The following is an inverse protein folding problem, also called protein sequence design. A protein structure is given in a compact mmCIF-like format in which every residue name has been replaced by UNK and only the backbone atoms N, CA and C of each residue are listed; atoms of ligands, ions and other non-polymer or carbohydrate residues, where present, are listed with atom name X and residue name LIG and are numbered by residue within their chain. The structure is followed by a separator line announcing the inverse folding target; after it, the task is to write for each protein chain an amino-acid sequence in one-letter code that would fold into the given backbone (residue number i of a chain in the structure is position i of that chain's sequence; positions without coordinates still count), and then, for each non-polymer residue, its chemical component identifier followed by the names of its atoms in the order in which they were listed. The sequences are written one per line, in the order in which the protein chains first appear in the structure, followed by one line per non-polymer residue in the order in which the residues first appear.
data_IF_716940595371
#
_entry.id   IF_716940595371
#
_cell.length_a   1.000
_cell.length_b   1.000
_cell.length_c   1.000
_cell.angle_alpha   90.00
_cell.angle_beta   90.00
_cell.angle_gamma   90.00
#
_symmetry.space_group_name_H-M   'P 1'
#
loop_
_entity.id
_entity.type
_entity.pdbx_description
1 polymer ?
#
# COMPACT_ATOMS: atom_id res chain seq x y z
N UNK A 1 38.28 -66.27 14.10
CA UNK A 1 38.03 -64.58 14.13
C UNK A 1 37.29 -63.93 13.17
N UNK A 2 35.68 -64.10 13.19
CA UNK A 2 35.14 -63.27 12.21
C UNK A 2 34.72 -62.39 12.35
N UNK A 3 34.32 -61.57 11.70
CA UNK A 3 32.92 -60.65 11.94
C UNK A 3 33.25 -58.91 12.40
N UNK A 4 33.38 -58.37 11.07
CA UNK A 4 32.82 -56.65 11.33
C UNK A 4 32.88 -55.67 11.73
N UNK A 5 33.42 -54.60 11.57
CA UNK A 5 33.20 -53.21 12.25
C UNK A 5 31.87 -52.82 11.88
N UNK A 6 30.69 -52.09 12.26
CA UNK A 6 29.49 -52.00 12.15
C UNK A 6 29.37 -49.97 11.17
N UNK A 7 28.71 -50.02 10.21
CA UNK A 7 27.77 -49.06 9.72
C UNK A 7 27.60 -47.88 10.36
N UNK A 8 28.39 -47.08 10.33
CA UNK A 8 27.67 -45.69 10.65
C UNK A 8 27.68 -44.92 9.44
N UNK A 9 25.94 -44.56 9.11
CA UNK A 9 25.76 -43.85 8.25
C UNK A 9 25.85 -42.43 8.92
N UNK A 10 26.60 -41.94 8.17
CA UNK A 10 27.31 -40.21 7.91
C UNK A 10 26.31 -39.43 6.73
N UNK A 11 25.03 -39.34 6.91
CA UNK A 11 24.30 -38.27 5.98
C UNK A 11 25.21 -37.06 5.36
N UNK A 12 25.61 -36.65 3.68
CA UNK A 12 25.69 -36.08 3.38
C UNK A 12 24.80 -34.64 3.68
N UNK A 13 25.92 -33.85 4.58
CA UNK A 13 24.74 -32.85 4.69
C UNK A 13 25.51 -32.13 3.53
N UNK A 14 24.92 -31.91 2.02
CA UNK A 14 25.13 -31.10 0.74
C UNK A 14 24.41 -29.22 1.47
N UNK A 15 25.14 -28.60 1.69
CA UNK A 15 25.21 -27.16 2.22
C UNK A 15 24.32 -26.73 0.61
N UNK A 16 23.36 -27.02 0.61
CA UNK A 16 22.38 -26.24 -0.12
C UNK A 16 22.92 -24.73 0.44
N UNK A 17 23.51 -24.26 -0.92
CA UNK A 17 23.75 -22.64 -1.43
C UNK A 17 22.62 -22.33 -1.50
N UNK A 18 21.73 -21.60 -0.87
CA UNK A 18 20.55 -20.82 -1.21
C UNK A 18 21.11 -19.58 -1.79
N UNK A 19 21.47 -19.90 -3.26
CA UNK A 19 21.48 -18.80 -4.05
C UNK A 19 20.19 -17.75 -4.02
N UNK A 20 20.94 -16.70 -3.45
CA UNK A 20 20.34 -15.77 -3.96
C UNK A 20 20.33 -14.99 -5.43
N UNK A 21 19.77 -15.34 -5.98
CA UNK A 21 19.07 -15.46 -7.44
C UNK A 21 18.68 -13.88 -7.40
N UNK A 22 20.06 -13.03 -7.62
CA UNK A 22 20.37 -11.49 -7.50
C UNK A 22 19.91 -11.47 -9.02
N UNK A 23 18.68 -10.91 -9.33
CA UNK A 23 17.74 -10.83 -10.71
C UNK A 23 19.04 -9.80 -11.71
N UNK A 24 19.87 -10.50 -12.81
CA UNK A 24 20.56 -9.45 -13.76
C UNK A 24 20.39 -7.93 -13.56
N UNK A 25 20.80 -7.28 -13.72
CA UNK A 25 20.67 -6.14 -13.36
C UNK A 25 20.13 -6.01 -15.08
N UNK A 26 18.72 -4.89 -15.23
CA UNK A 26 18.65 -4.60 -16.49
C UNK A 26 19.37 -4.09 -17.21
N UNK A 27 19.76 -3.66 -18.48
CA UNK A 27 20.69 -3.56 -18.80
C UNK A 27 20.34 -2.08 -19.44
N UNK A 28 21.06 -1.20 -19.63
CA UNK A 28 21.03 -0.07 -20.25
C UNK A 28 20.07 0.30 -21.38
N UNK A 29 20.37 -0.38 -22.45
CA UNK A 29 19.48 -0.97 -23.88
C UNK A 29 18.46 -1.26 -22.90
N UNK A 30 18.06 -2.58 -22.64
CA UNK A 30 16.96 -2.77 -22.50
C UNK A 30 15.91 -1.21 -21.25
N UNK A 31 16.67 -0.49 -20.67
CA UNK A 31 15.77 0.19 -20.22
C UNK A 31 15.37 1.46 -21.07
N UNK A 32 16.10 1.70 -22.12
CA UNK A 32 16.19 2.55 -23.19
C UNK A 32 14.67 2.05 -24.06
N UNK A 33 14.84 0.45 -24.30
CA UNK A 33 13.56 0.53 -25.03
C UNK A 33 12.24 0.28 -24.45
N UNK A 34 12.24 -0.10 -23.15
CA UNK A 34 11.21 -0.17 -22.22
C UNK A 34 10.43 1.49 -22.29
N UNK A 35 11.07 2.50 -21.84
CA UNK A 35 11.28 4.08 -22.33
C UNK A 35 10.49 4.25 -23.33
N UNK A 36 11.08 3.69 -24.24
CA UNK A 36 10.69 4.54 -26.02
C UNK A 36 9.04 3.33 -26.04
N UNK A 37 8.67 2.40 -25.67
CA UNK A 37 7.36 1.64 -25.31
C UNK A 37 6.47 2.40 -24.73
N UNK A 38 7.00 2.86 -23.73
CA UNK A 38 6.15 3.59 -22.88
C UNK A 38 5.75 5.00 -22.91
N UNK A 39 6.41 5.55 -24.25
CA UNK A 39 6.36 6.80 -24.52
C UNK A 39 5.32 6.77 -25.69
N UNK A 40 5.48 5.32 -26.70
CA UNK A 40 4.43 5.33 -27.44
C UNK A 40 3.11 4.48 -26.85
N UNK A 41 2.82 4.29 -25.97
CA UNK A 41 1.53 3.84 -25.36
C UNK A 41 0.68 4.69 -25.14
N UNK A 42 -0.67 4.40 -25.12
CA UNK A 42 -2.35 4.82 -24.72
C UNK A 42 -1.57 4.88 -23.17
N UNK A 43 -1.92 6.64 -23.03
CA UNK A 43 -2.27 7.13 -21.53
C UNK A 43 -3.31 5.94 -20.80
N UNK A 44 -4.30 5.82 -21.32
CA UNK A 44 -5.45 4.85 -20.73
C UNK A 44 -4.93 3.58 -20.49
N UNK A 45 -4.07 3.08 -21.33
CA UNK A 45 -3.50 1.50 -20.96
C UNK A 45 -2.54 1.58 -20.24
N UNK A 46 -1.81 2.42 -19.88
CA UNK A 46 -0.82 3.12 -19.07
C UNK A 46 -1.56 2.64 -16.98
N UNK A 47 -2.48 3.78 -17.48
CA UNK A 47 -3.61 3.88 -16.32
C UNK A 47 -4.20 2.72 -15.74
N UNK A 48 -4.31 1.62 -16.88
CA UNK A 48 -5.45 0.58 -16.43
C UNK A 48 -4.22 -0.53 -15.91
N UNK A 49 -2.87 -0.55 -16.72
CA UNK A 49 -1.61 -1.27 -15.99
C UNK A 49 -1.11 -0.54 -14.28
N UNK A 50 -1.11 0.68 -14.44
CA UNK A 50 -0.78 0.69 -13.06
C UNK A 50 -2.15 0.71 -11.97
N UNK A 51 -3.66 0.92 -12.42
CA UNK A 51 -4.39 0.63 -11.67
C UNK A 51 -4.76 -1.11 -11.03
N UNK A 52 -4.47 -1.63 -11.98
CA UNK A 52 -4.78 -2.86 -11.44
C UNK A 52 -3.45 -3.20 -10.96
N UNK A 53 -2.03 -3.15 -10.90
CA UNK A 53 -0.89 -3.62 -9.99
C UNK A 53 -1.20 -3.07 -8.50
N UNK A 54 -1.71 -1.37 -8.88
CA UNK A 54 -1.73 -1.69 -7.07
C UNK A 54 -2.81 -1.86 -6.30
N UNK A 55 -4.44 -2.42 -7.35
CA UNK A 55 -5.44 -3.27 -6.55
C UNK A 55 -4.87 -4.56 -6.31
N UNK A 56 -4.08 -4.79 -7.14
CA UNK A 56 -3.58 -6.83 -6.84
C UNK A 56 -2.48 -6.19 -5.91
N UNK A 57 -1.79 -5.51 -5.44
CA UNK A 57 -0.76 -5.11 -3.82
C UNK A 57 -1.96 -5.27 -2.84
N UNK A 58 -2.58 -4.34 -3.04
CA UNK A 58 -4.08 -4.20 -1.86
C UNK A 58 -4.56 -5.54 -1.92
N UNK A 59 -4.57 -6.19 -2.44
CA UNK A 59 -5.49 -7.46 -2.36
C UNK A 59 -4.81 -8.42 -1.66
N UNK A 60 -3.25 -8.58 -2.10
CA UNK A 60 -2.18 -9.45 -1.62
C UNK A 60 -2.00 -8.97 -0.14
N UNK A 61 -2.38 -7.78 0.62
CA UNK A 61 -1.55 -6.77 1.61
C UNK A 61 -3.02 -6.65 2.97
N UNK A 62 -4.75 -7.42 2.58
CA UNK A 62 -5.42 -7.16 3.22
C UNK A 62 -5.41 -7.00 4.53
N UNK A 63 -5.80 -6.50 5.56
CA UNK A 63 -5.57 -6.56 7.39
C UNK A 63 -4.10 -5.50 7.55
N UNK A 64 -3.32 -5.41 6.33
CA UNK A 64 -2.16 -4.30 6.63
C UNK A 64 -2.47 -2.65 6.28
N UNK A 65 -1.74 -2.04 7.26
CA UNK A 65 -1.82 -0.61 6.47
C UNK A 65 -1.66 0.12 5.47
N UNK A 66 -0.06 -1.15 4.99
CA UNK A 66 -0.10 -1.04 3.20
C UNK A 66 -1.08 -1.06 2.39
N UNK A 67 -2.15 -1.75 2.60
CA UNK A 67 -3.41 -1.93 1.88
C UNK A 67 -4.27 -0.95 1.74
N UNK A 68 -4.63 -0.34 2.81
CA UNK A 68 -5.35 0.78 3.04
C UNK A 68 -4.29 2.37 1.99
N UNK A 69 -3.09 2.18 2.20
CA UNK A 69 -2.78 3.13 1.32
C UNK A 69 -2.92 2.73 -0.36
N UNK A 70 -2.51 1.57 -1.02
CA UNK A 70 -2.85 1.10 -1.65
C UNK A 70 -4.34 1.41 -2.68
N UNK A 71 -5.14 1.06 -1.73
CA UNK A 71 -6.68 1.35 -2.37
C UNK A 71 -6.62 2.90 -2.20
N UNK A 72 -6.44 3.49 -1.16
CA UNK A 72 -6.34 5.33 -1.32
C UNK A 72 -5.88 5.72 -2.44
N UNK A 73 -4.73 5.16 -2.84
CA UNK A 73 -3.74 6.05 -3.82
C UNK A 73 -4.78 5.53 -5.44
N UNK A 74 -5.34 3.95 -5.47
CA UNK A 74 -6.26 3.72 -6.55
C UNK A 74 -7.14 4.42 -6.80
N UNK A 75 -8.32 4.98 -5.60
CA UNK A 75 -9.09 5.93 -5.59
C UNK A 75 -8.54 6.85 -6.24
N UNK A 76 -7.50 7.65 -5.70
CA UNK A 76 -6.98 9.14 -6.38
C UNK A 76 -6.54 8.88 -7.82
N UNK A 77 -6.22 7.72 -8.07
CA UNK A 77 -5.75 7.94 -9.65
C UNK A 77 -6.94 7.86 -9.99
N UNK A 78 -7.96 7.18 -10.23
CA UNK A 78 -9.09 6.88 -10.62
C UNK A 78 -9.68 8.27 -10.58
N UNK A 79 -9.97 8.99 -9.58
CA UNK A 79 -10.66 10.20 -9.36
C UNK A 79 -10.51 10.96 -10.14
N UNK A 80 -9.25 11.29 -10.40
CA UNK A 80 -8.46 11.79 -11.66
C UNK A 80 -8.49 12.02 -12.93
N UNK A 81 -8.08 10.57 -12.96
CA UNK A 81 -8.36 10.11 -14.28
C UNK A 81 -9.97 10.01 -14.89
N UNK A 82 -10.71 9.96 -14.25
CA UNK A 82 -12.00 9.68 -14.47
C UNK A 82 -12.56 10.42 -15.66
N UNK A 83 -12.53 11.52 -16.10
CA UNK A 83 -12.38 12.05 -17.39
C UNK A 83 -12.17 11.80 -18.61
N UNK A 84 -10.83 10.86 -18.37
CA UNK A 84 -10.15 10.50 -19.65
C UNK A 84 -10.37 8.91 -20.14
N UNK A 85 -11.57 8.51 -18.76
CA UNK A 85 -11.60 7.02 -19.17
C UNK A 85 -12.58 6.34 -19.49
N UNK A 86 -12.91 5.36 -19.80
CA UNK A 86 -13.83 4.62 -20.21
C UNK A 86 -15.29 4.23 -18.70
N UNK A 87 -16.76 5.03 -19.25
CA UNK A 87 -17.18 4.80 -18.21
C UNK A 87 -17.22 3.57 -17.13
N UNK A 88 -17.24 2.63 -18.70
CA UNK A 88 -17.71 0.72 -17.78
C UNK A 88 -16.08 0.29 -17.04
N UNK A 89 -15.00 0.97 -17.62
CA UNK A 89 -13.67 0.86 -16.65
C UNK A 89 -13.87 1.46 -15.12
N UNK A 90 -13.97 2.55 -15.41
CA UNK A 90 -13.96 3.25 -14.10
C UNK A 90 -15.25 2.92 -13.44
N UNK A 91 -16.63 2.46 -13.69
CA UNK A 91 -17.50 1.55 -12.98
C UNK A 91 -16.70 0.63 -12.19
N UNK A 92 -16.21 -0.03 -13.35
CA UNK A 92 -15.44 -1.42 -12.87
C UNK A 92 -15.03 -1.52 -11.46
N UNK A 93 -13.27 -0.18 -11.49
CA UNK A 93 -12.69 -0.27 -10.73
C UNK A 93 -13.34 0.32 -9.36
N UNK A 94 -14.49 1.25 -9.40
CA UNK A 94 -15.05 1.60 -8.45
C UNK A 94 -15.54 0.57 -7.96
N UNK A 95 -16.48 -0.64 -7.87
CA UNK A 95 -17.07 -1.34 -7.24
C UNK A 95 -15.92 -2.19 -7.00
N UNK A 96 -14.44 -2.34 -7.73
CA UNK A 96 -13.56 -3.39 -6.72
C UNK A 96 -13.09 -2.51 -5.55
N UNK A 97 -12.62 -1.19 -6.07
CA UNK A 97 -12.45 -0.58 -4.53
C UNK A 97 -13.32 -0.43 -3.54
N UNK A 98 -14.81 -0.48 -3.84
CA UNK A 98 -15.89 -1.04 -2.82
C UNK A 98 -15.48 -1.76 -2.07
N UNK A 99 -15.43 -3.22 -2.48
CA UNK A 99 -15.23 -4.21 -2.37
C UNK A 99 -13.76 -4.67 -1.34
N UNK A 100 -13.06 -3.89 -2.28
CA UNK A 100 -11.87 -4.16 -1.02
C UNK A 100 -11.70 -3.35 0.38
N UNK A 101 -12.11 -2.20 0.22
CA UNK A 101 -12.53 -1.07 1.66
C UNK A 101 -13.38 -2.47 2.46
N UNK A 102 -14.32 -3.08 1.92
CA UNK A 102 -14.98 -3.43 2.61
C UNK A 102 -13.90 -4.64 3.41
N UNK A 103 -13.28 -5.25 2.72
CA UNK A 103 -12.10 -6.82 3.05
C UNK A 103 -11.23 -6.31 3.99
N UNK A 104 -10.66 -5.24 3.64
CA UNK A 104 -9.69 -4.48 4.23
C UNK A 104 -10.25 -4.20 5.76
N UNK A 105 -11.28 -3.88 5.90
CA UNK A 105 -12.12 -3.77 7.46
C UNK A 105 -11.98 -5.38 7.97
N UNK A 106 -12.35 -5.58 7.41
CA UNK A 106 -12.65 -6.96 8.20
C UNK A 106 -11.31 -8.02 8.55
N UNK A 107 -10.29 -7.72 7.13
CA UNK A 107 -9.32 -8.48 6.96
C UNK A 107 -8.70 -8.01 8.94
N UNK A 108 -8.74 -6.25 8.90
CA UNK A 108 -8.18 -5.29 10.23
C UNK A 108 -9.04 -6.04 11.49
N UNK A 109 -9.59 -6.59 11.48
CA UNK A 109 -10.60 -6.91 12.75
C UNK A 109 -10.51 -8.36 13.19
N UNK A 110 -9.65 -9.17 12.48
CA UNK A 110 -9.28 -10.35 12.35
C UNK A 110 -7.47 -10.03 12.90
N UNK A 111 -6.79 -9.36 11.93
CA UNK A 111 -5.46 -9.36 12.46
C UNK A 111 -4.92 -8.76 13.56
N UNK A 112 -6.13 -7.81 14.62
CA UNK A 112 -6.16 -6.97 15.62
C UNK A 112 -6.50 -8.52 16.68
N UNK A 113 -7.24 -9.27 16.25
CA UNK A 113 -7.76 -10.49 17.39
C UNK A 113 -6.09 -10.95 17.39
N UNK A 114 -5.73 -10.95 16.20
CA UNK A 114 -4.22 -11.90 16.34
C UNK A 114 -3.03 -11.30 16.97
N UNK A 115 -3.28 -9.87 17.20
CA UNK A 115 -1.98 -9.05 17.46
C UNK A 115 -0.55 -9.36 17.14
N UNK A 116 -0.63 -9.97 15.98
CA UNK A 116 0.66 -10.04 14.86
C UNK A 116 1.18 -8.68 13.87
N UNK A 117 2.33 -8.08 15.03
CA UNK A 117 3.00 -7.27 13.66
C UNK A 117 3.74 -7.47 12.76
N UNK A 118 3.05 -7.02 11.39
CA UNK A 118 3.99 -7.56 10.27
C UNK A 118 4.86 -7.18 9.67
N UNK A 119 5.98 -7.56 8.79
CA UNK A 119 6.89 -6.83 8.57
C UNK A 119 6.96 -6.47 7.31
N UNK A 120 7.84 -5.06 7.67
CA UNK A 120 7.21 -3.97 6.22
C UNK A 120 6.26 -3.81 6.02
N UNK A 121 5.22 -3.52 6.94
CA UNK A 121 3.91 -2.64 7.20
C UNK A 121 3.83 -1.87 7.84
N UNK A 122 3.57 -0.66 7.25
CA UNK A 122 3.56 1.16 7.64
C UNK A 122 3.77 1.36 9.21
N UNK A 123 4.38 1.94 9.54
CA UNK A 123 4.49 2.15 10.97
C UNK A 123 3.14 3.17 11.38
N UNK A 124 2.37 3.30 10.48
CA UNK A 124 1.11 4.27 11.07
C UNK A 124 -0.03 3.58 10.32
N UNK A 125 -1.50 3.91 10.68
CA UNK A 125 -2.50 4.18 9.79
C UNK A 125 -2.35 5.07 8.61
N UNK A 126 -2.50 5.16 7.34
CA UNK A 126 -2.75 6.14 6.32
C UNK A 126 -3.72 7.17 6.65
N UNK A 127 -3.74 8.46 6.65
CA UNK A 127 -4.86 9.30 6.61
C UNK A 127 -5.39 9.05 5.21
N UNK A 128 -6.87 8.93 5.45
CA UNK A 128 -7.79 8.78 4.13
C UNK A 128 -7.36 10.00 3.33
N UNK A 129 -7.51 10.06 2.05
CA UNK A 129 -7.63 11.17 1.16
C UNK A 129 -9.01 12.32 1.30
N UNK A 130 -8.46 13.52 1.35
CA UNK A 130 -8.86 15.02 1.47
C UNK A 130 -9.68 14.89 0.76
N UNK A 131 -11.63 14.75 1.05
CA UNK A 131 -12.37 15.05 -0.07
C UNK A 131 -12.41 16.33 -0.31
N UNK A 132 -12.98 17.14 -1.73
CA UNK A 132 -12.65 18.23 -1.91
C UNK A 132 -14.78 18.30 -1.23
N UNK A 133 -14.44 19.75 -0.52
CA UNK A 133 -15.41 19.78 -0.02
C UNK A 133 -15.51 19.78 1.07
N UNK A 134 -14.83 18.86 2.70
CA UNK A 134 -14.58 18.90 3.66
C UNK A 134 -13.22 19.15 4.06
N UNK A 135 -13.46 20.87 4.12
CA UNK A 135 -12.22 21.73 4.76
C UNK A 135 -12.37 21.45 5.98
N UNK A 136 -12.00 20.31 6.87
CA UNK A 136 -12.28 20.70 8.37
C UNK A 136 -11.51 21.44 8.46
N UNK A 137 -12.87 22.71 10.04
CA UNK A 137 -11.88 24.01 10.39
C UNK A 137 -10.64 23.82 10.48
N UNK A 138 -9.54 24.45 10.52
CA UNK A 138 -8.13 24.26 10.63
C UNK A 138 -8.70 24.69 12.59
N UNK A 139 -7.87 24.08 13.02
CA UNK A 139 -7.82 24.09 14.49
C UNK A 139 -7.24 25.13 14.88
N UNK A 140 -8.03 25.95 15.44
CA UNK A 140 -7.89 27.76 16.01
C UNK A 140 -7.27 27.63 17.12
N UNK A 141 -6.11 27.77 16.94
CA UNK A 141 -5.18 28.29 18.07
C UNK A 141 -5.83 28.85 18.83
N UNK A 142 -6.14 28.58 20.65
CA UNK A 142 -7.22 29.77 21.08
C UNK A 142 -6.37 30.44 20.80
N UNK A 143 -7.27 31.92 20.66
CA UNK A 143 -6.75 33.13 20.78
C UNK A 143 -6.05 33.30 22.78
N UNK A 144 -5.13 33.71 22.55
CA UNK A 144 -4.47 34.33 23.88
C UNK A 144 -5.32 35.57 23.99
N UNK A 145 -5.97 35.33 25.37
CA UNK A 145 -7.19 36.17 26.05
C UNK A 145 -6.08 37.28 26.72
N UNK A 146 -5.92 38.55 26.35
CA UNK A 146 -5.37 39.59 26.98
C UNK A 146 -6.11 39.75 27.91
N UNK A 147 -5.16 39.29 29.42
CA UNK A 147 -5.63 40.03 30.42
C UNK A 147 -6.47 41.01 31.26
N UNK A 148 -7.10 41.78 31.26
CA UNK A 148 -8.10 42.73 30.96
C UNK A 148 -7.87 42.96 32.62
N UNK A 149 -7.13 43.44 33.22
CA UNK A 149 -7.22 44.66 34.60
C UNK A 149 -8.18 45.24 34.59
N UNK A 150 -8.87 45.36 35.32
CA UNK A 150 -9.69 46.40 35.98
C UNK A 150 -10.39 47.45 35.15
N UNK A 151 -12.13 46.87 35.61
CA UNK A 151 -13.10 47.98 36.41
C UNK A 151 -13.96 47.08 37.00
N UNK A 152 -13.91 47.97 38.22
CA UNK A 152 -15.37 47.53 38.93
C UNK A 152 -16.13 48.44 39.72
N UNK A 153 -17.30 48.56 39.21
CA UNK A 153 -17.95 50.38 39.73
C UNK A 153 -18.48 49.59 41.21
N UNK A 154 -18.49 50.50 41.87
CA UNK A 154 -19.62 50.39 43.00
C UNK A 154 -19.37 49.59 44.19
N UNK A 155 -19.38 50.23 44.74
CA UNK A 155 -19.28 50.98 46.37
C UNK A 155 -18.39 52.09 46.65
#
# INVERSE_FOLDING_TARGET
MSDQPGSASGGQAKGQQTQGATAPPVSEEEARQYLEQLRGAPAEQLLADVLSSLLTGAQAKLGRRDARLLIDSSGLVVDHARPHLPQQFVSQVDNVLAQLRMAQIEAEKKVASEQQDEPNDLASVPAPPAQPGTATPAQQTPPQAPTSKLWVPGR
#
